data_IF_388555299579
#
_entry.id   IF_388555299579
#
_cell.length_a   1.000
_cell.length_b   1.000
_cell.length_c   1.000
_cell.angle_alpha   90.00
_cell.angle_beta   90.00
_cell.angle_gamma   90.00
#
_symmetry.space_group_name_H-M   'P 1'
#
loop_
_entity.id
_entity.type
_entity.pdbx_description
1 polymer ?
#
# COMPACT_ATOMS: atom_id res chain seq x y z
N UNK A 1 10.18 -5.14 -0.93
CA UNK A 1 9.26 -5.84 -0.63
C UNK A 1 8.68 -5.41 0.66
N UNK A 2 7.49 -5.23 0.72
CA UNK A 2 6.79 -5.30 2.24
C UNK A 2 6.97 -6.37 2.97
N UNK A 3 6.48 -6.17 4.52
CA UNK A 3 6.62 -7.73 5.38
C UNK A 3 5.19 -7.58 6.33
N UNK A 4 4.47 -9.11 6.49
CA UNK A 4 3.71 -8.81 7.26
C UNK A 4 3.71 -8.98 8.86
N UNK A 5 4.89 -8.60 9.56
CA UNK A 5 4.68 -8.64 10.96
C UNK A 5 4.05 -7.30 11.42
N UNK A 6 4.22 -6.96 12.88
CA UNK A 6 3.47 -5.48 13.21
C UNK A 6 5.10 -4.88 13.81
N UNK A 7 5.48 -3.63 13.56
CA UNK A 7 6.57 -3.38 14.49
C UNK A 7 5.53 -2.11 15.07
N UNK A 8 6.09 -1.91 16.73
CA UNK A 8 5.28 -1.16 17.46
C UNK A 8 3.67 -1.13 17.34
N UNK A 9 3.00 -2.50 16.97
CA UNK A 9 1.68 -2.64 17.35
C UNK A 9 1.17 -2.03 15.98
N UNK A 10 1.86 -1.59 14.49
CA UNK A 10 1.01 -1.14 13.64
C UNK A 10 1.78 -2.53 12.87
N UNK A 11 0.85 -2.49 11.83
CA UNK A 11 1.00 -3.82 10.38
C UNK A 11 2.08 -3.15 9.66
N UNK A 12 2.98 -3.31 8.70
CA UNK A 12 3.61 -2.50 7.77
C UNK A 12 2.76 -2.06 6.93
N UNK A 13 1.58 -3.17 6.42
CA UNK A 13 1.27 -2.59 4.80
C UNK A 13 0.29 -0.91 5.20
N UNK A 14 0.64 -0.66 6.54
CA UNK A 14 -0.37 0.69 7.01
C UNK A 14 0.81 1.39 8.02
N UNK A 15 2.05 1.28 7.57
CA UNK A 15 3.07 1.51 8.62
C UNK A 15 3.85 3.28 8.25
N UNK A 16 3.44 4.50 8.40
CA UNK A 16 3.62 5.38 7.43
C UNK A 16 5.27 5.50 8.14
N UNK A 17 5.89 5.12 9.73
CA UNK A 17 7.13 5.17 10.44
C UNK A 17 8.12 4.68 9.44
N UNK A 18 7.61 3.26 8.76
CA UNK A 18 8.81 2.52 8.38
C UNK A 18 8.83 2.58 6.75
N UNK A 19 7.32 2.82 6.46
CA UNK A 19 7.42 2.92 4.62
C UNK A 19 7.93 4.39 4.09
N UNK A 20 7.49 5.50 4.97
CA UNK A 20 7.97 6.85 4.73
C UNK A 20 9.06 7.01 5.62
N UNK A 21 8.76 7.74 6.57
CA UNK A 21 10.03 8.19 7.31
C UNK A 21 11.49 7.15 7.17
N UNK A 22 11.43 5.92 7.74
CA UNK A 22 12.56 5.52 7.21
C UNK A 22 12.67 5.34 5.62
N UNK A 23 12.23 4.49 5.30
CA UNK A 23 12.61 4.03 4.06
C UNK A 23 12.44 5.16 3.02
N UNK A 24 11.43 5.96 2.42
CA UNK A 24 11.64 7.00 1.33
C UNK A 24 12.54 8.61 1.93
N UNK A 25 12.44 8.96 3.37
CA UNK A 25 13.05 10.21 3.57
C UNK A 25 14.43 9.77 4.49
N UNK A 26 14.43 8.73 5.18
CA UNK A 26 15.77 8.39 5.88
C UNK A 26 16.76 7.66 5.12
N UNK A 27 16.56 6.84 4.20
CA UNK A 27 17.00 6.23 3.39
C UNK A 27 16.80 6.47 1.63
N UNK A 28 16.02 7.27 1.20
CA UNK A 28 15.86 8.29 0.27
C UNK A 28 15.47 7.25 -0.91
N UNK A 29 15.30 5.95 -0.39
CA UNK A 29 14.16 4.72 -1.58
C UNK A 29 13.47 5.19 -2.58
N UNK A 30 13.68 5.36 -3.69
CA UNK A 30 13.11 5.66 -5.12
C UNK A 30 12.76 4.72 -6.02
N UNK A 31 12.24 3.54 -5.19
CA UNK A 31 12.10 2.50 -5.85
C UNK A 31 10.67 2.21 -5.96
N UNK A 32 10.50 0.65 -6.74
CA UNK A 32 8.96 0.47 -6.51
C UNK A 32 8.80 -0.53 -4.97
N UNK A 33 8.01 -0.11 -3.85
CA UNK A 33 7.35 -1.04 -3.04
C UNK A 33 6.16 -1.75 -2.59
N UNK A 34 6.20 -3.51 -3.42
CA UNK A 34 5.46 -4.02 -3.64
C UNK A 34 5.27 -4.29 -2.23
N UNK A 35 3.55 -4.91 -2.04
CA UNK A 35 2.96 -5.68 -0.73
C UNK A 35 3.47 -7.06 -1.23
N UNK A 36 3.68 -7.74 0.18
CA UNK A 36 3.89 -9.53 -0.16
C UNK A 36 2.51 -9.61 0.12
N UNK A 37 2.36 -11.17 -0.51
CA UNK A 37 1.20 -11.91 -0.95
C UNK A 37 0.20 -11.67 -0.15
N UNK A 38 -0.79 -11.19 -0.78
CA UNK A 38 -2.43 -10.88 -0.17
C UNK A 38 -2.53 -9.95 1.29
N UNK A 39 -1.25 -9.07 1.55
CA UNK A 39 -0.33 -8.62 3.01
C UNK A 39 -1.78 -7.60 3.13
N UNK A 40 -2.21 -6.69 1.99
CA UNK A 40 -3.10 -5.30 2.24
C UNK A 40 -4.04 -6.20 2.84
N UNK A 41 -4.61 -6.88 2.69
CA UNK A 41 -6.03 -7.94 2.81
C UNK A 41 -5.85 -8.55 4.58
N UNK A 42 -4.95 -8.95 4.77
CA UNK A 42 -4.39 -9.49 6.16
C UNK A 42 -4.48 -8.38 7.40
N UNK A 43 -4.79 -6.94 6.82
CA UNK A 43 -5.28 -5.65 7.77
C UNK A 43 -6.66 -6.10 8.59
N UNK A 44 -7.57 -6.68 7.81
CA UNK A 44 -8.78 -7.16 7.86
C UNK A 44 -8.59 -8.33 8.92
N UNK A 45 -8.35 -9.68 7.95
CA UNK A 45 -8.55 -10.80 9.04
C UNK A 45 -7.65 -11.43 9.66
N UNK A 46 -6.47 -10.53 9.31
CA UNK A 46 -5.03 -11.46 10.44
C UNK A 46 -4.89 -10.55 11.33
N UNK A 47 -4.89 -8.75 11.24
CA UNK A 47 -4.36 -8.01 12.23
C UNK A 47 -5.41 -7.66 12.84
N UNK A 48 -6.91 -7.47 12.32
CA UNK A 48 -7.64 -6.87 13.14
C UNK A 48 -7.79 -5.30 13.25
N UNK A 49 -6.99 -5.04 12.39
CA UNK A 49 -6.39 -3.54 12.19
C UNK A 49 -7.64 -2.43 11.26
N UNK A 50 -8.26 -3.28 9.92
CA UNK A 50 -8.95 -3.01 9.53
C UNK A 50 -10.76 -3.88 9.53
N UNK A 51 -11.27 -2.68 9.15
CA UNK A 51 -12.90 -3.21 9.35
C UNK A 51 -13.78 -4.06 8.27
N UNK A 52 -12.68 -3.88 7.28
CA UNK A 52 -13.09 -4.99 6.15
C UNK A 52 -12.15 -4.40 5.09
N UNK A 53 -11.75 -5.55 4.05
CA UNK A 53 -11.03 -5.32 2.30
C UNK A 53 -10.74 -4.19 2.38
N UNK A 54 -12.04 -3.28 2.01
CA UNK A 54 -11.84 -2.01 1.63
C UNK A 54 -11.14 -0.70 2.77
N UNK A 55 -11.90 -1.12 3.81
CA UNK A 55 -11.13 0.04 4.87
C UNK A 55 -9.36 -0.43 5.17
N UNK A 56 -9.19 -1.74 4.51
CA UNK A 56 -7.77 -1.80 4.82
C UNK A 56 -6.87 -1.86 3.45
N UNK A 57 -7.85 -1.06 2.25
CA UNK A 57 -7.33 -0.96 1.16
C UNK A 57 -7.00 1.17 1.38
N UNK A 58 -7.74 1.05 2.19
CA UNK A 58 -7.91 2.52 2.60
C UNK A 58 -6.41 2.93 3.28
N UNK A 59 -6.79 2.17 4.43
CA UNK A 59 -5.58 2.14 5.22
C UNK A 59 -4.02 1.99 5.11
N UNK A 60 -4.26 1.02 4.13
CA UNK A 60 -2.87 1.07 3.13
C UNK A 60 -2.60 2.09 2.33
N UNK A 61 -3.33 2.94 1.64
CA UNK A 61 -2.93 4.00 0.84
C UNK A 61 -2.89 5.59 1.25
N UNK A 62 -3.90 5.44 2.37
CA UNK A 62 -3.63 6.53 3.58
C UNK A 62 -2.49 6.54 4.37
N UNK A 63 -1.71 5.37 4.89
CA UNK A 63 -0.63 5.07 5.94
C UNK A 63 0.76 4.71 5.14
N UNK A 64 0.31 4.08 4.53
CA UNK A 64 1.95 3.69 3.52
C UNK A 64 1.99 3.88 2.22
N UNK A 65 3.20 3.95 2.07
CA UNK A 65 4.20 4.25 0.73
C UNK A 65 4.08 3.00 -0.50
N UNK A 66 3.08 1.71 -0.38
CA UNK A 66 3.29 1.46 -1.34
C UNK A 66 2.50 1.09 -2.54
N UNK A 67 3.46 0.80 -3.27
CA UNK A 67 3.28 1.30 -4.86
C UNK A 67 2.07 0.49 -5.90
N UNK A 68 2.42 -0.95 -5.06
CA UNK A 68 1.76 -2.06 -5.89
C UNK A 68 1.33 -3.17 -4.79
N UNK A 69 -0.15 -3.41 -5.16
CA UNK A 69 -0.47 -4.48 -4.59
C UNK A 69 -0.77 -5.68 -4.91
N UNK A 70 0.26 -6.96 -3.98
CA UNK A 70 0.41 -8.40 -4.92
C UNK A 70 -1.34 -9.15 -4.24
N UNK A 71 -2.43 -8.82 -4.67
CA UNK A 71 -3.53 -9.74 -4.41
C UNK A 71 -3.46 -10.45 -5.45
N UNK A 72 -3.65 -11.99 -4.96
CA UNK A 72 -3.43 -12.97 -5.65
C UNK A 72 -4.56 -14.00 -6.23
N UNK A 73 -5.74 -13.61 -5.94
CA UNK A 73 -6.74 -14.37 -6.20
C UNK A 73 -8.07 -13.75 -7.28
N UNK A 74 -7.96 -12.13 -7.31
CA UNK A 74 -9.03 -11.54 -7.94
C UNK A 74 -8.55 -10.66 -8.14
N UNK A 75 -9.66 -9.07 -8.48
CA UNK A 75 -9.43 -7.82 -9.27
C UNK A 75 -9.93 -7.20 -7.90
N UNK A 76 -10.39 -7.43 -7.08
CA UNK A 76 -11.48 -6.73 -6.08
C UNK A 76 -10.59 -4.89 -5.60
N UNK A 77 -9.52 -5.39 -5.43
CA UNK A 77 -8.51 -3.97 -5.57
C UNK A 77 -8.51 -3.23 -5.72
N UNK A 78 -9.29 -3.28 -7.23
CA UNK A 78 -9.14 -2.41 -7.92
C UNK A 78 -10.68 -1.76 -8.27
N UNK A 79 -11.62 -2.28 -7.85
CA UNK A 79 -12.72 -2.06 -7.42
C UNK A 79 -12.72 -0.89 -6.44
N UNK A 80 -12.39 -1.57 -5.17
CA UNK A 80 -12.09 -0.80 -3.86
C UNK A 80 -11.17 0.56 -4.46
N UNK A 81 -10.19 0.34 -5.33
CA UNK A 81 -9.41 1.83 -5.28
C UNK A 81 -10.50 2.79 -5.72
N UNK A 82 -11.12 2.56 -7.16
CA UNK A 82 -12.05 3.39 -7.76
C UNK A 82 -13.14 3.81 -6.93
N UNK A 83 -13.68 3.30 -6.19
CA UNK A 83 -14.26 3.98 -5.19
C UNK A 83 -14.31 4.38 -3.92
N UNK A 84 -12.72 4.27 -3.50
CA UNK A 84 -12.20 5.25 -2.43
C UNK A 84 -11.96 6.64 -3.08
N UNK A 85 -11.22 6.48 -5.12
CA UNK A 85 -10.79 7.86 -5.25
C UNK A 85 -12.30 8.40 -5.35
N UNK A 86 -13.04 8.31 -5.82
CA UNK A 86 -15.01 8.89 -6.17
C UNK A 86 -15.00 9.49 -4.91
N UNK A 87 -15.00 8.44 -3.55
CA UNK A 87 -14.68 9.28 -2.48
C UNK A 87 -13.75 10.44 -1.88
N UNK A 88 -12.91 10.27 -2.96
CA UNK A 88 -11.70 11.72 -2.55
C UNK A 88 -10.93 10.91 -1.17
N UNK A 89 -11.11 9.84 -0.35
CA UNK A 89 -10.19 9.16 0.62
C UNK A 89 -8.64 8.83 -0.03
N UNK A 90 -8.68 8.12 -1.89
CA UNK A 90 -7.33 8.46 -2.14
C UNK A 90 -7.14 9.27 -3.14
N UNK A 91 -6.42 10.15 -3.40
CA UNK A 91 -6.21 11.12 -4.13
C UNK A 91 -5.52 10.49 -5.75
N UNK A 92 -5.86 11.55 -6.99
CA UNK A 92 -5.59 11.39 -7.60
C UNK A 92 -3.50 10.97 -8.44
N UNK A 93 -3.09 12.16 -6.73
CA UNK A 93 -1.70 12.33 -6.77
C UNK A 93 -1.14 11.34 -6.17
N UNK A 94 -1.86 10.75 -5.60
CA UNK A 94 -1.43 9.32 -4.76
C UNK A 94 -0.93 8.24 -5.84
N UNK A 95 -2.04 8.12 -6.57
CA UNK A 95 -1.93 7.22 -7.24
C UNK A 95 -0.95 7.31 -8.61
N UNK A 96 -0.74 8.23 -8.99
CA UNK A 96 0.20 9.26 -9.64
C UNK A 96 1.73 8.93 -9.38
N UNK A 97 2.08 8.95 -8.18
CA UNK A 97 3.04 8.51 -7.72
C UNK A 97 3.61 7.20 -7.62
N UNK A 98 2.60 5.90 -7.22
CA UNK A 98 3.14 4.58 -6.74
C UNK A 98 3.04 4.43 -8.67
N UNK A 99 2.23 4.94 -9.77
CA UNK A 99 2.66 4.89 -11.24
C UNK A 99 4.07 5.65 -11.88
N UNK A 100 4.02 6.67 -11.37
CA UNK A 100 6.12 7.10 -12.22
C UNK A 100 6.48 6.05 -11.40
N UNK A 101 6.60 5.84 -10.64
CA UNK A 101 7.87 4.54 -9.79
C UNK A 101 8.18 3.29 -10.39
N UNK A 102 6.68 2.74 -11.07
CA UNK A 102 6.03 1.20 -11.49
C UNK A 102 7.36 1.29 -12.51
N UNK A 103 6.49 2.92 -13.55
CA UNK A 103 6.94 3.35 -15.00
C UNK A 103 8.36 3.26 -15.21
N UNK A 104 8.70 3.81 -14.22
CA UNK A 104 10.57 4.15 -13.85
C UNK A 104 11.68 2.83 -14.17
N UNK A 105 10.92 2.09 -13.30
CA UNK A 105 11.67 1.05 -12.75
C UNK A 105 11.15 -0.23 -14.57
N UNK A 106 10.10 -0.15 -14.57
CA UNK A 106 10.09 -0.76 -16.14
C UNK A 106 10.49 -0.10 -17.25
N UNK A 107 10.83 1.37 -17.18
CA UNK A 107 11.84 1.48 -18.27
C UNK A 107 13.68 1.01 -17.83
N UNK A 108 13.47 0.83 -16.68
CA UNK A 108 14.93 0.37 -16.71
C UNK A 108 15.44 -1.00 -17.03
N UNK A 109 14.65 -1.70 -17.30
CA UNK A 109 14.69 -3.07 -18.00
C UNK A 109 15.05 -3.07 -19.54
#
# INVERSE_FOLDING_TARGET
>A
MDSFPRVNGIPMAANAKMSYDLLRHDLGFDGVLSSDFEEIYTLDYLHHYATDRKDAVAKAMESSTIDMSMVPADTSFITYMQELMAEGKVSLDRVKQSAKRMVKMKLAL
#
